data_IF_743263061983
#
_entry.id   IF_743263061983
#
_cell.length_a   1.000
_cell.length_b   1.000
_cell.length_c   1.000
_cell.angle_alpha   90.00
_cell.angle_beta   90.00
_cell.angle_gamma   90.00
#
_symmetry.space_group_name_H-M   'P 1'
#
loop_
_entity.id
_entity.type
_entity.pdbx_description
1 polymer ?
#
# COMPACT_ATOMS: atom_id res chain seq x y z
N UNK A 1 1.08 -13.80 -17.26
CA UNK A 1 1.95 -13.07 -16.98
C UNK A 1 1.98 -12.69 -15.95
N UNK A 2 2.75 -12.96 -14.55
CA UNK A 2 2.44 -12.62 -13.54
C UNK A 2 2.30 -11.12 -13.10
N UNK A 3 1.53 -10.54 -12.09
CA UNK A 3 1.64 -9.04 -12.25
C UNK A 3 2.76 -8.82 -11.14
N UNK A 4 3.11 -7.54 -12.16
CA UNK A 4 3.81 -6.81 -10.74
C UNK A 4 3.33 -5.68 -9.57
N UNK A 5 3.57 -6.36 -8.36
CA UNK A 5 3.09 -5.96 -7.31
C UNK A 5 3.81 -4.65 -7.07
N UNK A 6 4.97 -3.96 -7.65
CA UNK A 6 5.77 -2.89 -7.22
C UNK A 6 5.51 -1.94 -8.13
N UNK A 7 4.59 -1.96 -8.93
CA UNK A 7 4.26 -1.06 -10.47
C UNK A 7 4.39 0.25 -10.12
N UNK A 8 3.26 0.68 -9.22
CA UNK A 8 2.31 1.55 -8.44
C UNK A 8 3.91 2.65 -7.95
N UNK A 9 4.72 1.80 -6.79
CA UNK A 9 5.56 2.49 -6.52
C UNK A 9 6.96 2.88 -6.96
N UNK A 10 7.33 1.78 -8.29
CA UNK A 10 8.03 1.92 -9.06
C UNK A 10 7.48 3.37 -9.85
N UNK A 11 6.41 3.46 -9.76
CA UNK A 11 6.00 4.73 -11.19
C UNK A 11 6.07 6.13 -9.87
N UNK A 12 5.78 6.09 -8.55
CA UNK A 12 6.02 6.66 -7.69
C UNK A 12 7.81 7.46 -7.40
N UNK A 13 8.40 6.44 -7.63
CA UNK A 13 9.85 7.03 -7.12
C UNK A 13 10.20 7.67 -8.53
N UNK A 14 9.97 6.95 -9.70
CA UNK A 14 10.47 7.82 -11.46
C UNK A 14 9.91 9.40 -10.99
N UNK A 15 8.87 9.59 -10.69
CA UNK A 15 8.43 10.86 -10.57
C UNK A 15 9.21 11.72 -9.11
N UNK A 16 10.14 11.13 -8.16
CA UNK A 16 10.80 11.66 -7.55
C UNK A 16 10.46 11.60 -5.56
N UNK A 17 9.17 11.05 -5.69
CA UNK A 17 8.77 10.92 -4.25
C UNK A 17 9.26 9.75 -3.67
N UNK A 18 10.29 9.89 -2.66
CA UNK A 18 11.16 8.82 -1.65
C UNK A 18 10.26 8.20 -0.64
N UNK A 19 9.34 8.49 -0.75
CA UNK A 19 8.25 7.88 0.66
C UNK A 19 6.98 7.52 0.22
N UNK A 20 6.77 6.57 0.25
CA UNK A 20 5.62 5.75 -0.84
C UNK A 20 4.98 5.12 0.29
N UNK A 21 3.27 5.31 0.28
CA UNK A 21 2.40 4.88 1.65
C UNK A 21 1.97 3.68 0.98
N UNK A 22 1.58 2.56 1.38
CA UNK A 22 0.40 1.81 1.05
C UNK A 22 -0.64 1.96 1.88
N UNK A 23 -2.13 1.41 1.99
CA UNK A 23 -2.89 1.44 2.29
C UNK A 23 -4.29 0.85 2.41
N UNK A 24 -4.72 0.01 3.64
CA UNK A 24 -5.77 -0.60 3.14
C UNK A 24 -6.60 -0.33 4.22
N UNK A 25 -8.11 -1.01 4.31
CA UNK A 25 -8.70 -0.91 5.38
C UNK A 25 -9.62 -2.53 6.09
N UNK A 26 -9.84 -2.76 7.06
CA UNK A 26 -10.27 -3.83 7.12
C UNK A 26 -11.61 -3.41 7.99
N UNK A 27 -12.55 -4.28 8.65
CA UNK A 27 -14.27 -4.13 9.00
C UNK A 27 -14.93 -3.74 8.54
N UNK A 28 -15.03 -3.53 7.24
CA UNK A 28 -15.96 -2.87 6.27
C UNK A 28 -17.47 -4.13 6.08
N UNK A 29 -17.36 -5.43 6.24
CA UNK A 29 -17.98 -6.12 5.93
C UNK A 29 -18.63 -6.52 7.32
N UNK A 30 -18.52 -6.57 8.43
CA UNK A 30 -18.85 -7.35 9.92
C UNK A 30 -20.05 -6.18 10.25
N UNK A 31 -21.29 -6.67 10.81
CA UNK A 31 -22.16 -6.36 11.26
C UNK A 31 -22.25 -5.40 12.17
N UNK A 32 -21.21 -5.65 13.01
CA UNK A 32 -21.21 -4.09 13.77
C UNK A 32 -19.39 -4.22 14.16
N UNK A 33 -18.56 -2.94 14.82
CA UNK A 33 -17.41 -2.95 15.10
C UNK A 33 -16.55 -1.55 14.24
N UNK A 34 -15.15 -1.20 14.58
CA UNK A 34 -15.09 -0.03 13.30
C UNK A 34 -14.64 -0.79 12.49
N UNK A 35 -14.50 0.35 11.37
CA UNK A 35 -13.74 -0.17 9.96
C UNK A 35 -12.42 0.46 10.78
N UNK A 36 -11.49 -0.11 10.45
CA UNK A 36 -9.63 0.26 10.93
C UNK A 36 -8.80 0.37 9.28
N UNK A 37 -8.16 1.56 9.28
CA UNK A 37 -7.34 1.58 8.06
C UNK A 37 -6.09 1.68 9.03
N UNK A 38 -5.05 1.21 8.13
CA UNK A 38 -3.83 1.71 8.34
C UNK A 38 -2.96 1.62 6.80
N UNK A 39 -1.92 2.50 7.28
CA UNK A 39 -0.67 2.96 6.29
C UNK A 39 0.31 2.69 6.70
N UNK A 40 1.43 1.95 5.50
CA UNK A 40 2.75 1.55 6.05
C UNK A 40 3.46 2.04 4.36
N UNK A 41 4.34 2.38 4.89
CA UNK A 41 6.16 3.19 4.12
C UNK A 41 7.03 1.76 4.30
N UNK A 42 6.88 1.02 3.13
CA UNK A 42 7.96 -0.02 3.11
C UNK A 42 9.06 0.62 2.66
N UNK A 43 10.29 0.29 3.08
CA UNK A 43 11.41 0.55 2.64
C UNK A 43 11.94 -0.01 1.60
N UNK A 44 12.55 1.09 0.64
CA UNK A 44 13.24 0.07 -0.84
C UNK A 44 13.83 -1.07 -1.04
N UNK A 45 13.79 -2.05 -1.84
CA UNK A 45 14.52 -3.39 -1.58
C UNK A 45 13.98 -4.35 -0.93
N UNK A 46 12.53 -4.05 -0.14
CA UNK A 46 11.95 -5.31 0.98
C UNK A 46 11.79 -6.35 -0.08
N UNK A 47 11.96 -7.48 0.25
CA UNK A 47 11.57 -8.68 -0.22
C UNK A 47 11.56 -10.13 0.06
#
# INVERSE_FOLDING_TARGET
MEPDLWKFEKDAWQKGFSRVAGIDEAGRGPLAGPVVSAAVILPQGFS
#
